data_IF_092365204354
#
_entry.id   IF_092365204354
#
_cell.length_a   1.000
_cell.length_b   1.000
_cell.length_c   1.000
_cell.angle_alpha   90.00
_cell.angle_beta   90.00
_cell.angle_gamma   90.00
#
_symmetry.space_group_name_H-M   'P 1'
#
loop_
_entity.id
_entity.type
_entity.pdbx_description
1 polymer ?
#
# COMPACT_ATOMS: atom_id res chain seq x y z
N UNK A 1 4.44 -37.94 2.27
CA UNK A 1 4.29 -36.20 2.98
C UNK A 1 4.06 -35.83 1.80
N UNK A 2 4.19 -36.27 0.20
CA UNK A 2 4.51 -35.87 -0.78
C UNK A 2 3.21 -35.05 -1.62
N UNK A 3 1.63 -35.62 -1.03
CA UNK A 3 0.74 -35.44 -1.51
C UNK A 3 -0.01 -33.95 -1.00
N UNK A 4 0.62 -33.28 -0.11
CA UNK A 4 -0.42 -32.10 0.27
C UNK A 4 0.47 -30.92 -0.32
N UNK A 5 1.98 -30.99 -1.14
CA UNK A 5 2.72 -29.40 -1.45
C UNK A 5 2.35 -29.67 -3.15
N UNK A 6 1.33 -30.64 -3.52
CA UNK A 6 1.09 -30.05 -5.22
C UNK A 6 -0.61 -29.99 -5.10
N UNK A 7 -1.14 -29.99 -3.95
CA UNK A 7 -2.66 -29.40 -3.98
C UNK A 7 -2.85 -27.99 -3.90
N UNK A 8 -1.73 -27.27 -3.06
CA UNK A 8 -1.12 -25.60 -3.03
C UNK A 8 -0.75 -25.48 -3.98
N UNK A 9 -0.17 -26.22 -4.76
CA UNK A 9 0.85 -25.60 -6.41
C UNK A 9 -0.26 -24.88 -7.39
N UNK A 10 -1.16 -26.51 -7.25
CA UNK A 10 -2.50 -26.20 -8.97
C UNK A 10 -4.12 -25.36 -8.23
N UNK A 11 -3.51 -25.03 -6.89
CA UNK A 11 -5.04 -23.86 -6.31
C UNK A 11 -4.07 -22.64 -6.43
N UNK A 12 -2.41 -22.60 -6.27
CA UNK A 12 -2.00 -21.14 -7.11
C UNK A 12 -1.87 -20.70 -8.49
N UNK A 13 -1.39 -21.95 -9.28
CA UNK A 13 -1.87 -21.56 -10.74
C UNK A 13 -3.40 -21.19 -11.13
N UNK A 14 -3.91 -22.14 -10.74
CA UNK A 14 -5.81 -21.57 -11.15
C UNK A 14 -5.88 -20.02 -10.46
N UNK A 15 -5.39 -19.51 -9.21
CA UNK A 15 -5.97 -18.33 -8.61
C UNK A 15 -5.06 -17.35 -9.80
N UNK A 16 -3.82 -17.80 -10.43
CA UNK A 16 -2.67 -16.80 -11.11
C UNK A 16 -3.55 -16.85 -12.83
N UNK A 17 -4.23 -17.85 -13.17
CA UNK A 17 -4.94 -17.63 -13.92
C UNK A 17 -5.95 -16.29 -13.80
N UNK A 18 -6.50 -15.98 -13.20
CA UNK A 18 -7.94 -15.41 -12.76
C UNK A 18 -7.52 -14.18 -12.17
N UNK A 19 -6.07 -13.79 -11.81
CA UNK A 19 -5.43 -12.16 -11.81
C UNK A 19 -5.03 -12.25 -13.15
N UNK A 20 -4.82 -12.68 -14.14
CA UNK A 20 -4.53 -11.65 -15.96
C UNK A 20 -5.23 -10.90 -16.31
N UNK A 21 -6.38 -10.80 -16.27
CA UNK A 21 -7.61 -10.47 -16.75
C UNK A 21 -7.47 -8.80 -16.18
N UNK A 22 -7.24 -8.55 -14.96
CA UNK A 22 -7.17 -7.71 -13.84
C UNK A 22 -5.85 -6.65 -14.53
N UNK A 23 -4.92 -7.38 -14.22
CA UNK A 23 -3.22 -7.20 -14.49
C UNK A 23 -3.16 -6.00 -15.92
N UNK A 24 -3.96 -6.96 -17.01
CA UNK A 24 -3.60 -6.39 -18.33
C UNK A 24 -4.55 -5.38 -18.90
N UNK A 25 -5.79 -5.02 -17.64
CA UNK A 25 -6.65 -3.98 -17.25
C UNK A 25 -5.71 -2.71 -17.39
N UNK A 26 -5.27 -2.83 -15.76
CA UNK A 26 -4.64 -1.81 -15.02
C UNK A 26 -3.98 -0.84 -15.83
N UNK A 27 -2.83 -2.13 -16.66
CA UNK A 27 -1.73 -1.36 -17.47
C UNK A 27 -2.29 -0.84 -18.80
N UNK A 28 -2.62 -1.30 -19.38
CA UNK A 28 -3.61 -1.03 -20.70
C UNK A 28 -4.77 0.21 -20.54
N UNK A 29 -5.68 0.15 -19.19
CA UNK A 29 -6.14 1.28 -19.26
C UNK A 29 -5.49 2.82 -18.80
N UNK A 30 -4.75 2.60 -18.10
CA UNK A 30 -4.18 3.82 -18.06
C UNK A 30 -3.28 4.54 -18.74
N UNK A 31 -2.38 3.53 -19.57
CA UNK A 31 -1.27 3.64 -20.56
C UNK A 31 -2.26 4.36 -21.58
N UNK A 32 -4.19 3.77 -21.93
CA UNK A 32 -5.00 4.78 -22.61
C UNK A 32 -5.18 6.33 -21.79
N UNK A 33 -5.26 6.29 -20.66
CA UNK A 33 -5.24 7.44 -20.52
C UNK A 33 -3.72 8.62 -20.42
N UNK A 34 -2.95 8.29 -20.54
CA UNK A 34 -1.86 8.93 -20.94
C UNK A 34 -1.57 9.72 -22.36
N UNK A 35 -2.28 8.57 -22.91
CA UNK A 35 -2.68 9.30 -24.23
C UNK A 35 -3.77 10.11 -24.94
N UNK A 36 -4.68 10.07 -24.13
CA UNK A 36 -5.82 10.97 -23.95
C UNK A 36 -5.38 12.42 -23.36
N UNK A 37 -4.34 12.74 -22.77
CA UNK A 37 -3.80 14.37 -22.09
C UNK A 37 -2.86 14.93 -22.68
N UNK A 38 -2.20 13.93 -24.01
CA UNK A 38 -1.58 14.92 -25.19
C UNK A 38 -2.68 14.70 -26.45
N UNK A 39 -3.83 15.45 -26.12
CA UNK A 39 -4.59 16.15 -27.14
C UNK A 39 -5.60 15.62 -27.93
N UNK A 40 -5.61 14.21 -27.75
CA UNK A 40 -6.11 12.99 -28.82
C UNK A 40 -7.15 12.10 -28.61
N UNK A 41 -8.51 12.53 -28.96
CA UNK A 41 -9.62 11.76 -28.42
C UNK A 41 -9.68 9.87 -28.78
N UNK A 42 -9.67 9.40 -28.18
CA UNK A 42 -9.60 7.92 -28.36
C UNK A 42 -10.74 7.23 -29.81
N UNK A 43 -11.89 8.21 -29.73
CA UNK A 43 -13.09 7.83 -30.84
C UNK A 43 -12.95 8.25 -32.14
N UNK A 44 -11.66 9.21 -32.25
CA UNK A 44 -11.24 10.42 -33.30
C UNK A 44 -10.11 10.22 -34.16
N UNK A 45 -9.23 9.01 -33.38
CA UNK A 45 -7.80 8.48 -34.15
C UNK A 45 -8.29 7.15 -34.60
N UNK A 46 -9.26 6.88 -33.98
CA UNK A 46 -9.70 5.28 -34.94
C UNK A 46 -10.46 5.58 -35.67
N UNK A 47 -11.40 6.68 -36.02
CA UNK A 47 -11.88 7.40 -37.14
C UNK A 47 -10.48 7.33 -38.49
N UNK A 48 -10.41 6.09 -38.79
CA UNK A 48 -9.18 6.23 -40.10
C UNK A 48 -7.59 5.52 -39.94
N UNK A 49 -7.86 4.80 -38.94
CA UNK A 49 -6.71 3.74 -38.32
C UNK A 49 -6.55 2.21 -38.97
N UNK A 50 -6.04 2.37 -40.48
CA UNK A 50 -6.16 1.11 -41.07
C UNK A 50 -4.92 -0.14 -40.03
N UNK A 51 -5.72 -0.89 -39.86
CA UNK A 51 -5.13 -2.10 -39.45
C UNK A 51 -3.65 -2.63 -38.15
N UNK A 52 -2.61 -1.62 -39.21
CA UNK A 52 -1.51 -1.67 -38.45
C UNK A 52 -1.15 -1.08 -36.95
N UNK A 53 -1.92 0.01 -36.56
CA UNK A 53 -2.11 0.86 -35.54
C UNK A 53 -2.67 -0.31 -33.98
N UNK A 54 -3.58 -0.91 -34.37
CA UNK A 54 -4.16 -2.45 -33.13
C UNK A 54 -2.88 -3.62 -33.96
N UNK A 55 -2.37 -3.97 -34.55
CA UNK A 55 -1.59 -4.79 -34.72
C UNK A 55 -0.76 -4.34 -33.72
N UNK A 56 0.39 -3.36 -33.69
CA UNK A 56 1.30 -2.90 -33.26
C UNK A 56 1.00 -2.80 -31.53
N UNK A 57 -0.27 -2.65 -31.09
CA UNK A 57 -1.12 -2.66 -29.39
C UNK A 57 -1.04 -4.10 -28.85
N UNK A 58 -1.56 -4.89 -29.64
CA UNK A 58 -1.66 -6.15 -29.72
C UNK A 58 -0.01 -7.07 -29.28
N UNK A 59 0.73 -6.86 -30.68
CA UNK A 59 1.84 -7.08 -29.98
C UNK A 59 2.63 -6.80 -29.45
N UNK A 60 2.31 -5.27 -28.25
CA UNK A 60 3.40 -5.31 -27.40
C UNK A 60 3.03 -6.03 -26.25
N UNK A 61 1.92 -6.28 -25.98
CA UNK A 61 1.22 -6.50 -25.45
C UNK A 61 0.99 -8.33 -25.38
N UNK A 62 1.60 -9.12 -26.50
CA UNK A 62 1.54 -10.44 -26.45
C UNK A 62 3.30 -10.64 -26.30
N UNK A 63 4.11 -9.78 -27.02
CA UNK A 63 5.52 -9.78 -26.41
C UNK A 63 5.69 -9.85 -24.72
N UNK A 64 5.06 -8.72 -24.18
CA UNK A 64 4.98 -9.22 -22.47
C UNK A 64 4.44 -10.69 -21.88
N UNK A 65 3.29 -10.56 -22.76
CA UNK A 65 2.55 -12.37 -22.12
C UNK A 65 3.68 -13.43 -22.78
N UNK A 66 4.83 -13.33 -23.61
CA UNK A 66 5.76 -14.16 -24.31
C UNK A 66 7.11 -14.10 -23.32
N UNK A 67 7.36 -13.02 -22.82
CA UNK A 67 8.32 -13.12 -22.10
C UNK A 67 8.14 -13.54 -20.57
N UNK A 68 6.50 -13.46 -20.36
CA UNK A 68 6.28 -14.13 -18.93
C UNK A 68 6.34 -15.59 -19.04
N UNK A 69 5.72 -15.81 -20.40
CA UNK A 69 6.32 -17.72 -20.58
C UNK A 69 7.84 -17.58 -20.90
N UNK A 70 8.30 -17.59 -21.19
CA UNK A 70 10.16 -17.26 -21.64
C UNK A 70 10.47 -17.32 -19.78
N UNK A 71 9.88 -16.79 -19.21
CA UNK A 71 11.15 -16.45 -17.73
C UNK A 71 9.97 -17.55 -16.90
N UNK A 72 8.75 -18.42 -17.19
CA UNK A 72 8.57 -19.91 -16.28
C UNK A 72 9.20 -20.64 -17.12
N UNK A 73 9.81 -21.08 -18.71
CA UNK A 73 10.62 -21.99 -18.94
C UNK A 73 12.12 -21.64 -18.49
N UNK A 74 12.78 -20.73 -18.17
CA UNK A 74 13.67 -20.96 -17.11
C UNK A 74 13.76 -21.34 -16.11
N UNK A 75 13.05 -20.86 -15.22
CA UNK A 75 12.72 -20.88 -13.81
C UNK A 75 12.98 -22.78 -13.46
N UNK A 76 12.86 -23.86 -14.16
CA UNK A 76 13.57 -25.10 -13.71
C UNK A 76 15.09 -25.29 -14.57
N UNK A 77 15.81 -24.33 -14.27
CA UNK A 77 17.15 -24.62 -14.91
C UNK A 77 18.12 -23.98 -14.07
N UNK A 78 17.86 -22.82 -13.36
CA UNK A 78 19.14 -21.21 -13.30
C UNK A 78 19.72 -22.19 -11.25
N UNK A 79 20.05 -23.12 -11.31
CA UNK A 79 21.13 -23.61 -10.16
C UNK A 79 22.24 -22.26 -9.89
N UNK A 80 22.16 -21.89 -8.50
CA UNK A 80 23.41 -21.10 -7.81
C UNK A 80 23.71 -19.84 -8.84
N UNK A 81 23.42 -18.79 -8.93
CA UNK A 81 24.67 -17.55 -9.21
C UNK A 81 25.47 -16.85 -8.26
N UNK A 82 26.87 -16.83 -8.19
CA UNK A 82 27.89 -16.41 -7.25
C UNK A 82 27.82 -15.37 -6.97
N UNK A 83 28.21 -15.10 -5.62
CA UNK A 83 27.93 -13.68 -4.57
C UNK A 83 29.14 -12.88 -5.70
N UNK A 84 29.41 -11.74 -6.32
CA UNK A 84 30.37 -11.22 -6.47
C UNK A 84 30.47 -10.69 -7.74
N UNK A 85 30.49 -9.05 -7.94
CA UNK A 85 30.00 -8.16 -8.90
C UNK A 85 28.24 -7.73 -8.88
N UNK A 86 27.73 -6.47 -8.46
CA UNK A 86 26.18 -6.70 -9.09
C UNK A 86 26.39 -6.43 -10.79
N UNK A 87 25.00 -7.05 -10.78
CA UNK A 87 24.69 -7.20 -12.02
C UNK A 87 24.91 -5.76 -12.84
N UNK A 88 24.99 -5.07 -13.69
CA UNK A 88 24.49 -4.05 -14.33
C UNK A 88 23.71 -3.52 -14.26
N UNK A 89 23.17 -4.68 -14.47
CA UNK A 89 21.48 -4.03 -14.38
C UNK A 89 20.56 -3.86 -12.92
N UNK A 90 20.81 -4.21 -11.94
CA UNK A 90 20.99 -3.73 -11.01
C UNK A 90 21.60 -2.78 -10.53
N UNK A 91 23.11 -2.21 -11.04
CA UNK A 91 23.38 -0.74 -11.01
C UNK A 91 22.67 -0.15 -11.56
N UNK A 92 21.89 0.06 -13.00
CA UNK A 92 20.92 0.74 -13.33
C UNK A 92 19.92 0.76 -12.96
N UNK A 93 19.33 0.23 -11.81
CA UNK A 93 18.06 0.20 -11.12
C UNK A 93 18.66 0.93 -10.04
N UNK A 94 19.91 0.28 -9.27
CA UNK A 94 20.00 1.61 -8.30
C UNK A 94 19.74 3.17 -8.72
N UNK A 95 21.01 3.28 -9.84
CA UNK A 95 20.86 4.37 -9.97
C UNK A 95 19.68 5.50 -10.26
N UNK A 96 18.73 5.09 -11.40
CA UNK A 96 17.30 5.34 -11.27
C UNK A 96 16.70 5.36 -9.67
N UNK A 97 16.46 4.64 -9.08
CA UNK A 97 15.74 5.14 -7.57
C UNK A 97 16.50 6.16 -6.81
N UNK A 98 17.99 6.53 -6.90
CA UNK A 98 18.44 7.38 -6.48
C UNK A 98 17.97 8.37 -7.27
N UNK A 99 18.18 8.83 -8.81
CA UNK A 99 17.41 9.81 -9.79
C UNK A 99 16.03 10.38 -9.08
N UNK A 100 14.85 8.62 -8.97
CA UNK A 100 13.40 9.36 -8.69
C UNK A 100 13.42 9.89 -7.21
N UNK A 101 14.66 9.83 -6.47
CA UNK A 101 13.98 10.54 -4.98
C UNK A 101 14.84 11.80 -5.36
N UNK A 102 15.88 11.81 -5.63
CA UNK A 102 16.28 13.21 -5.58
C UNK A 102 15.53 14.06 -6.50
N UNK A 103 14.68 13.57 -8.10
CA UNK A 103 13.40 14.34 -8.42
C UNK A 103 12.91 14.62 -7.68
N UNK A 104 12.30 13.43 -6.43
CA UNK A 104 10.99 14.11 -5.93
C UNK A 104 11.28 15.20 -4.88
N UNK A 105 12.62 15.39 -4.66
CA UNK A 105 12.94 16.69 -3.19
C UNK A 105 13.35 17.69 -3.95
N UNK A 106 13.19 17.83 -5.35
CA UNK A 106 13.61 19.40 -6.01
C UNK A 106 12.28 19.10 -7.68
N UNK A 107 11.59 18.22 -7.50
CA UNK A 107 10.58 18.55 -9.19
C UNK A 107 9.60 19.16 -8.55
N UNK A 108 8.99 19.96 -9.19
CA UNK A 108 7.44 20.76 -9.03
C UNK A 108 6.54 19.67 -9.52
N UNK A 109 7.14 18.77 -10.80
CA UNK A 109 6.12 17.84 -11.93
C UNK A 109 6.64 16.71 -11.05
N UNK A 110 5.66 15.88 -10.12
CA UNK A 110 5.59 14.35 -10.01
C UNK A 110 5.84 12.95 -10.90
N UNK A 111 5.28 14.11 -12.16
CA UNK A 111 5.03 13.15 -13.65
C UNK A 111 6.84 12.66 -13.85
N UNK A 112 8.35 13.35 -13.41
CA UNK A 112 9.25 13.03 -13.90
C UNK A 112 10.03 12.17 -13.33
N UNK A 113 9.60 12.31 -11.80
CA UNK A 113 9.09 10.91 -10.91
C UNK A 113 8.62 9.93 -11.40
N UNK A 114 7.51 9.82 -11.79
CA UNK A 114 7.25 8.81 -12.19
C UNK A 114 7.78 7.68 -13.58
N UNK A 115 8.38 9.05 -14.29
CA UNK A 115 9.05 8.25 -15.26
C UNK A 115 10.10 7.51 -15.44
N UNK A 116 10.90 7.89 -14.17
CA UNK A 116 12.02 6.98 -13.53
C UNK A 116 11.70 5.73 -13.01
N UNK A 117 10.64 5.34 -12.36
CA UNK A 117 10.12 4.81 -11.95
C UNK A 117 9.70 3.54 -12.78
N UNK A 118 8.82 4.28 -13.88
CA UNK A 118 8.05 3.66 -15.01
C UNK A 118 9.83 3.04 -15.85
N UNK A 119 10.71 3.59 -15.66
CA UNK A 119 11.97 2.86 -16.65
C UNK A 119 12.86 1.69 -15.83
N UNK A 120 12.68 1.67 -14.29
CA UNK A 120 12.65 0.58 -13.56
C UNK A 120 12.27 -0.61 -13.82
N UNK A 121 10.83 -0.06 -13.80
CA UNK A 121 9.64 -1.09 -14.17
C UNK A 121 9.77 -1.92 -15.30
N UNK A 122 10.29 -1.14 -16.59
CA UNK A 122 10.61 -1.58 -17.46
C UNK A 122 11.89 -2.48 -17.63
N UNK A 123 12.91 -2.45 -16.77
CA UNK A 123 14.35 -3.27 -16.40
C UNK A 123 13.79 -4.30 -15.91
N UNK A 124 12.94 -4.07 -14.78
CA UNK A 124 12.61 -5.05 -13.73
C UNK A 124 11.28 -4.98 -13.79
N UNK A 125 10.51 -5.84 -14.37
CA UNK A 125 8.92 -5.81 -14.20
C UNK A 125 8.16 -6.02 -12.88
N UNK A 126 9.29 -7.33 -12.28
CA UNK A 126 9.05 -7.48 -11.09
C UNK A 126 9.63 -6.92 -9.47
N UNK A 127 10.75 -5.34 -10.29
CA UNK A 127 10.90 -4.75 -8.79
C UNK A 127 9.64 -4.51 -7.97
N UNK A 128 9.83 -4.95 -6.90
CA UNK A 128 8.98 -4.52 -5.69
C UNK A 128 8.88 -3.05 -5.13
N UNK A 129 10.04 -2.75 -4.87
CA UNK A 129 10.71 -1.31 -4.46
C UNK A 129 10.04 -0.09 -5.34
N UNK A 130 10.19 -0.42 -6.70
CA UNK A 130 10.12 0.47 -7.95
C UNK A 130 7.93 0.40 -7.82
N UNK A 131 7.31 -0.66 -7.56
CA UNK A 131 5.94 -0.80 -7.36
C UNK A 131 5.86 -0.16 -6.24
N UNK A 132 6.47 0.29 -5.31
CA UNK A 132 6.38 0.34 -3.63
C UNK A 132 6.04 1.96 -3.67
N UNK A 133 7.49 2.82 -4.52
CA UNK A 133 7.57 3.81 -4.27
C UNK A 133 6.45 4.43 -5.13
N UNK A 134 6.55 4.01 -6.37
CA UNK A 134 5.33 4.39 -7.70
C UNK A 134 3.82 4.22 -7.10
N UNK A 135 3.26 3.45 -6.00
CA UNK A 135 2.10 3.73 -5.27
C UNK A 135 2.32 4.64 -4.32
N UNK A 136 3.56 5.04 -3.61
CA UNK A 136 3.27 5.76 -2.71
C UNK A 136 3.61 7.31 -3.23
N UNK A 137 3.60 7.95 -4.69
CA UNK A 137 4.33 8.90 -5.22
C UNK A 137 2.25 9.45 -5.79
N UNK A 138 2.03 8.18 -6.04
CA UNK A 138 0.55 7.99 -6.38
C UNK A 138 -0.14 8.65 -5.25
N UNK A 139 0.44 8.02 -3.78
CA UNK A 139 -0.81 8.42 -2.68
C UNK A 139 -1.10 10.33 -2.93
N UNK A 140 0.46 10.27 -2.80
CA UNK A 140 1.08 11.83 -2.49
C UNK A 140 0.54 12.67 -3.55
N UNK A 141 0.16 12.59 -4.94
CA UNK A 141 -0.23 13.18 -5.52
C UNK A 141 -1.98 12.99 -5.96
N UNK A 142 -2.43 12.32 -4.96
CA UNK A 142 -3.87 12.11 -4.85
C UNK A 142 -4.46 10.86 -6.38
N UNK A 143 -3.60 10.05 -6.72
CA UNK A 143 -3.96 9.37 -7.70
C UNK A 143 -4.69 7.81 -6.85
N UNK A 144 -5.61 8.23 -5.97
CA UNK A 144 -6.00 7.11 -4.91
C UNK A 144 -6.46 5.79 -5.67
N UNK A 145 -6.82 5.98 -7.50
CA UNK A 145 -7.19 4.59 -8.12
C UNK A 145 -5.68 4.08 -8.77
N UNK A 146 -4.79 4.88 -9.12
CA UNK A 146 -3.61 4.32 -9.47
C UNK A 146 -2.97 3.81 -8.53
N UNK A 147 -2.66 4.33 -7.42
CA UNK A 147 -2.25 3.57 -6.12
C UNK A 147 -2.87 2.31 -5.87
N UNK A 148 -4.20 2.40 -5.65
CA UNK A 148 -4.95 1.27 -5.61
C UNK A 148 -4.39 -0.59 -5.94
N UNK A 149 -4.48 0.16 -7.18
CA UNK A 149 -4.18 -1.25 -7.98
C UNK A 149 -3.07 -1.78 -8.69
N UNK A 150 -2.04 -0.77 -7.98
CA UNK A 150 -0.64 -1.03 -8.25
C UNK A 150 -0.38 -1.94 -6.56
N UNK A 151 -0.79 -1.54 -5.28
CA UNK A 151 -0.48 -1.96 -3.79
C UNK A 151 -1.58 -3.02 -4.09
N UNK A 152 -2.57 -3.59 -4.84
CA UNK A 152 -2.98 -4.86 -5.00
C UNK A 152 -2.17 -5.83 -6.02
N UNK A 153 -1.79 -5.11 -7.09
CA UNK A 153 -0.63 -6.13 -7.65
C UNK A 153 0.17 -6.86 -6.75
N UNK A 154 1.06 -5.81 -5.93
CA UNK A 154 2.12 -6.36 -5.26
C UNK A 154 1.66 -7.02 -4.28
N UNK A 155 0.47 -7.28 -3.86
CA UNK A 155 -0.48 -8.79 -2.71
C UNK A 155 -0.20 -9.55 -4.22
N UNK A 156 -0.69 -9.44 -4.84
CA UNK A 156 -1.09 -10.63 -6.44
C UNK A 156 1.06 -11.01 -6.88
N UNK A 157 1.46 -10.30 -6.97
CA UNK A 157 2.91 -11.20 -6.51
C UNK A 157 3.06 -11.63 -5.22
N UNK A 158 2.76 -11.81 -4.11
CA UNK A 158 2.87 -12.88 -2.93
C UNK A 158 3.84 -11.68 -2.12
N UNK A 159 3.71 -10.39 -2.20
CA UNK A 159 4.43 -9.35 -1.10
C UNK A 159 3.90 -9.84 -0.20
N UNK A 160 4.08 -9.81 1.01
CA UNK A 160 3.52 -9.56 2.42
C UNK A 160 4.53 -8.62 2.72
N UNK A 161 4.29 -7.28 3.08
CA UNK A 161 4.51 -6.32 2.98
C UNK A 161 3.55 -5.15 4.46
N UNK A 162 4.14 -5.21 5.58
CA UNK A 162 2.80 -4.31 6.27
C UNK A 162 2.54 -3.25 6.09
N UNK A 163 3.24 -2.19 5.18
CA UNK A 163 3.55 -1.09 4.90
C UNK A 163 2.52 -0.85 3.23
N UNK A 164 2.32 -2.14 2.51
CA UNK A 164 1.65 -2.04 1.71
C UNK A 164 -0.17 -2.09 2.64
N UNK A 165 -0.22 -3.46 3.09
CA UNK A 165 -1.76 -3.06 3.54
C UNK A 165 -1.94 -2.39 5.00
N UNK A 166 -1.33 -1.39 5.20
CA UNK A 166 -1.85 -0.26 5.46
C UNK A 166 -2.26 0.71 4.82
N UNK A 167 -1.26 0.85 3.51
CA UNK A 167 -1.87 2.27 2.52
C UNK A 167 -3.50 1.68 2.01
N UNK A 168 -3.42 0.17 1.57
CA UNK A 168 -4.68 -0.20 1.28
C UNK A 168 -5.74 -0.22 2.66
N UNK A 169 -5.68 -0.39 3.33
CA UNK A 169 -6.47 0.20 4.59
C UNK A 169 -6.54 1.27 4.10
N UNK A 170 -5.98 2.52 4.63
CA UNK A 170 -6.36 3.54 4.74
C UNK A 170 -6.97 4.17 3.09
N UNK A 171 -7.00 3.32 1.85
CA UNK A 171 -7.66 3.43 0.83
C UNK A 171 -8.89 3.37 1.44
N UNK A 172 -9.13 2.07 1.84
CA UNK A 172 -10.65 1.31 1.99
C UNK A 172 -11.14 2.60 2.45
N UNK A 173 -10.56 2.48 4.15
CA UNK A 173 -11.21 3.55 5.14
C UNK A 173 -11.71 5.08 4.60
N UNK A 174 -10.91 5.67 3.42
CA UNK A 174 -11.40 6.63 2.56
C UNK A 174 -12.90 6.65 1.80
N UNK A 175 -12.80 5.78 1.21
CA UNK A 175 -13.90 5.01 0.44
C UNK A 175 -15.45 4.23 1.11
N UNK A 176 -14.78 4.95 2.74
CA UNK A 176 -15.78 4.34 3.77
C UNK A 176 -16.00 3.00 3.74
N UNK A 177 -15.38 2.27 3.20
CA UNK A 177 -15.37 0.69 3.44
C UNK A 177 -14.41 0.58 4.73
N UNK A 178 -14.95 0.17 6.18
CA UNK A 178 -14.56 0.18 7.43
C UNK A 178 -14.26 -0.96 7.53
N UNK A 179 -14.91 -1.83 6.98
CA UNK A 179 -14.55 -3.55 7.15
C UNK A 179 -13.37 -4.00 6.38
N UNK A 180 -13.53 -3.71 4.99
CA UNK A 180 -12.05 -3.97 4.81
C UNK A 180 -11.36 -2.99 5.26
N UNK A 181 -10.91 -1.61 5.18
CA UNK A 181 -9.99 -1.14 5.88
C UNK A 181 -9.53 -1.98 7.31
N UNK A 182 -10.16 -2.49 8.38
CA UNK A 182 -10.15 -3.42 9.40
C UNK A 182 -9.70 -4.43 9.06
N UNK A 183 -9.64 -5.59 7.90
CA UNK A 183 -8.83 -6.59 8.03
C UNK A 183 -7.87 -6.68 7.11
N UNK A 184 -7.28 -5.11 6.73
CA UNK A 184 -5.97 -4.79 6.26
C UNK A 184 -4.94 -4.43 7.26
N UNK A 185 -5.43 -3.61 8.55
CA UNK A 185 -5.03 -3.56 9.45
C UNK A 185 -4.75 -4.43 10.15
N UNK A 186 -5.58 -5.18 10.94
CA UNK A 186 -5.16 -6.74 10.84
C UNK A 186 -4.18 -7.28 9.81
N UNK A 187 -4.38 -7.40 9.27
CA UNK A 187 -3.26 -8.35 8.16
C UNK A 187 -2.13 -7.75 8.21
N UNK A 188 -1.99 -5.96 8.39
CA UNK A 188 -0.48 -5.69 8.63
C UNK A 188 0.18 -5.86 10.03
N UNK A 189 -0.82 -5.92 11.08
CA UNK A 189 -0.55 -6.12 12.40
C UNK A 189 0.19 -7.54 12.62
N UNK A 190 -0.17 -8.55 11.82
CA UNK A 190 -0.08 -9.66 11.58
C UNK A 190 1.59 -9.98 10.99
N UNK A 191 1.66 -9.34 10.43
CA UNK A 191 3.31 -9.04 9.68
C UNK A 191 4.23 -8.29 10.48
N UNK A 192 3.80 -7.24 10.61
CA UNK A 192 4.65 -6.18 11.63
C UNK A 192 3.77 -6.13 12.75
N UNK A 193 3.59 -6.40 14.38
CA UNK A 193 3.38 -5.97 15.31
C UNK A 193 3.67 -4.51 15.59
N UNK A 194 4.47 -4.09 15.43
CA UNK A 194 5.18 -2.91 15.85
C UNK A 194 4.26 -1.68 14.84
N UNK A 195 3.62 -2.07 14.09
CA UNK A 195 2.99 -0.53 13.38
C UNK A 195 2.26 0.05 13.76
N UNK A 196 2.64 0.49 14.70
CA UNK A 196 1.97 2.10 15.36
C UNK A 196 0.76 2.77 14.59
N UNK A 197 0.94 3.08 13.70
CA UNK A 197 0.07 3.64 12.65
C UNK A 197 -1.39 2.84 12.58
N UNK A 198 -0.97 1.20 12.13
CA UNK A 198 -2.35 0.47 12.08
C UNK A 198 -3.08 0.23 13.15
N UNK A 199 -2.16 0.18 14.03
CA UNK A 199 -2.82 0.03 15.92
C UNK A 199 -3.86 1.05 15.98
N UNK A 200 -3.29 2.19 15.75
CA UNK A 200 -4.10 3.81 16.03
C UNK A 200 -5.25 3.56 15.25
N UNK A 201 -4.96 2.94 13.55
CA UNK A 201 -6.55 3.51 13.27
C UNK A 201 -7.36 1.94 13.01
N UNK A 202 -6.96 1.00 13.26
CA UNK A 202 -7.80 -0.03 13.51
C UNK A 202 -8.13 0.39 15.02
N UNK A 203 -7.88 0.76 16.43
CA UNK A 203 -8.22 1.28 17.20
C UNK A 203 -9.71 2.82 16.98
N UNK A 204 -9.68 3.44 15.90
CA UNK A 204 -10.42 4.41 15.14
C UNK A 204 -11.43 3.36 14.48
N UNK A 205 -11.24 2.56 14.52
CA UNK A 205 -12.28 1.69 13.29
C UNK A 205 -13.16 0.84 14.43
N UNK A 206 -12.43 0.19 15.48
CA UNK A 206 -12.79 -0.21 16.45
C UNK A 206 -14.26 0.94 17.41
N UNK A 207 -13.59 1.85 18.03
CA UNK A 207 -14.55 2.79 18.12
C UNK A 207 -15.83 3.66 17.63
N UNK A 208 -15.48 3.31 15.77
CA UNK A 208 -16.41 3.64 15.40
C UNK A 208 -17.57 2.74 15.01
N UNK A 209 -17.14 1.63 15.47
CA UNK A 209 -18.30 0.43 15.67
C UNK A 209 -18.89 -0.17 16.44
N UNK A 210 -18.48 0.58 17.67
CA UNK A 210 -18.90 0.93 19.10
C UNK A 210 -18.31 -0.60 20.21
N UNK A 211 -17.14 -1.27 19.69
CA UNK A 211 -16.42 -2.23 20.51
C UNK A 211 -15.27 -1.45 20.48
N UNK A 212 -15.50 -0.97 22.03
CA UNK A 212 -14.58 0.30 22.79
C UNK A 212 -13.43 -0.80 23.35
N UNK A 213 -13.91 -2.15 23.66
CA UNK A 213 -12.78 -2.71 24.60
C UNK A 213 -11.60 -3.17 23.13
N UNK A 214 -12.02 -3.70 22.39
CA UNK A 214 -11.31 -3.72 21.78
C UNK A 214 -10.11 -2.14 21.27
N UNK A 215 -10.50 -1.00 21.00
CA UNK A 215 -10.48 -0.03 20.47
C UNK A 215 -9.17 0.51 21.50
N UNK A 216 -9.79 0.22 23.12
CA UNK A 216 -8.80 0.71 24.29
C UNK A 216 -7.60 -0.28 23.86
N UNK A 217 -7.92 -1.88 23.56
CA UNK A 217 -6.45 -2.65 24.02
C UNK A 217 -5.48 -2.24 22.46
N UNK A 218 -6.19 -1.44 21.71
CA UNK A 218 -5.25 -1.35 20.67
C UNK A 218 -4.94 0.25 20.80
N UNK A 219 -4.99 1.23 21.36
CA UNK A 219 -4.52 1.99 22.01
C UNK A 219 -3.48 2.19 23.19
N UNK A 220 -3.33 0.79 23.99
CA UNK A 220 -2.93 1.08 24.69
C UNK A 220 -1.24 0.56 24.23
N UNK A 221 -1.51 -0.97 23.20
CA UNK A 221 -0.56 -1.19 22.12
C UNK A 221 0.13 -0.17 22.09
N UNK A 222 -0.48 0.82 21.11
CA UNK A 222 0.01 2.12 20.40
C UNK A 222 1.00 3.02 21.61
N UNK A 223 0.44 2.86 22.73
CA UNK A 223 1.30 3.20 23.82
C UNK A 223 2.33 2.78 24.24
N UNK A 224 2.66 1.53 24.30
CA UNK A 224 3.43 0.61 24.66
C UNK A 224 5.08 0.79 23.89
N UNK A 225 4.52 1.60 22.23
CA UNK A 225 5.56 0.93 21.87
C UNK A 225 6.06 2.85 21.18
N UNK A 226 5.09 3.58 21.67
CA UNK A 226 5.41 5.23 21.65
C UNK A 226 4.62 6.01 23.07
N UNK A 227 5.40 5.87 24.04
CA UNK A 227 4.98 6.38 25.53
C UNK A 227 4.80 7.69 25.51
N UNK A 228 5.28 8.98 24.68
CA UNK A 228 5.71 10.17 24.23
C UNK A 228 4.61 10.79 23.49
N UNK A 229 3.72 9.83 22.69
CA UNK A 229 3.25 10.52 21.86
C UNK A 229 1.37 10.68 22.35
N UNK A 230 1.32 12.01 22.60
CA UNK A 230 0.19 12.49 22.94
C UNK A 230 -1.00 12.47 22.20
N UNK A 231 -0.77 11.79 21.06
CA UNK A 231 -2.04 11.34 20.02
C UNK A 231 -2.72 9.97 20.39
N UNK A 232 -2.20 9.01 21.15
CA UNK A 232 -2.49 7.85 21.64
C UNK A 232 -3.15 8.05 22.95
N UNK A 233 -2.81 9.06 24.07
CA UNK A 233 -3.26 9.61 24.98
C UNK A 233 -4.70 10.04 25.24
N UNK A 234 -5.08 11.23 24.20
CA UNK A 234 -5.80 11.93 23.37
C UNK A 234 -6.91 10.44 23.47
N UNK A 235 -7.10 10.02 21.96
CA UNK A 235 -7.54 8.32 21.99
C UNK A 235 -8.22 7.54 23.01
N UNK A 236 -7.07 7.39 23.50
CA UNK A 236 -7.39 6.62 25.29
C UNK A 236 -8.35 7.19 26.17
N UNK A 237 -7.96 8.32 26.60
CA UNK A 237 -8.73 9.24 27.51
C UNK A 237 -10.83 9.02 26.84
N UNK A 238 -10.34 9.82 25.33
CA UNK A 238 -11.58 9.45 24.44
C UNK A 238 -12.56 8.36 24.91
N UNK A 239 -11.94 7.13 24.77
CA UNK A 239 -12.16 5.79 24.56
C UNK A 239 -12.91 5.87 25.99
N UNK A 240 -12.14 5.50 27.05
CA UNK A 240 -11.98 5.50 28.57
C UNK A 240 -13.20 6.51 28.77
N UNK A 241 -13.56 7.61 28.77
CA UNK A 241 -14.92 7.98 29.06
C UNK A 241 -16.16 7.24 28.27
N UNK A 242 -16.04 7.49 26.81
CA UNK A 242 -17.64 6.70 26.65
C UNK A 242 -17.32 5.55 27.24
N UNK A 243 -16.46 4.70 27.53
CA UNK A 243 -17.22 3.33 28.42
C UNK A 243 -17.61 3.39 30.01
N UNK A 244 -17.03 4.70 30.52
CA UNK A 244 -17.24 5.23 31.67
C UNK A 244 -15.72 5.03 32.95
N UNK A 245 -15.04 4.32 32.26
CA UNK A 245 -14.05 3.63 32.84
C UNK A 245 -13.24 5.51 33.42
N UNK A 246 -13.57 5.38 34.44
CA UNK A 246 -13.20 6.60 35.28
C UNK A 246 -11.40 6.73 36.07
N UNK A 247 -10.82 5.64 36.01
CA UNK A 247 -9.79 5.05 36.63
C UNK A 247 -8.95 5.22 35.20
N UNK A 248 -8.58 4.70 34.12
CA UNK A 248 -8.26 4.53 33.27
C UNK A 248 -7.96 5.75 32.47
N UNK A 249 -9.18 6.72 32.75
CA UNK A 249 -9.41 8.07 32.19
C UNK A 249 -8.40 8.79 33.08
N UNK A 250 -8.67 8.63 34.24
CA UNK A 250 -7.79 9.98 35.00
C UNK A 250 -5.86 9.20 34.81
N UNK A 251 -5.56 8.08 34.81
CA UNK A 251 -4.40 7.46 34.63
C UNK A 251 -4.13 8.46 33.30
N UNK A 252 -4.93 8.28 32.07
CA UNK A 252 -4.28 8.54 30.66
C UNK A 252 -4.17 9.95 30.72
N UNK A 253 -5.27 10.55 31.58
CA UNK A 253 -5.26 12.14 31.50
C UNK A 253 -4.00 12.53 32.10
N UNK A 254 -3.29 11.78 33.48
CA UNK A 254 -2.22 12.19 34.02
C UNK A 254 -0.81 12.10 33.41
N UNK A 255 -0.78 10.79 32.51
CA UNK A 255 0.52 10.49 31.84
C UNK A 255 0.07 11.69 30.50
N UNK A 256 -0.74 12.40 29.71
CA UNK A 256 -0.67 12.99 28.94
C UNK A 256 -0.40 14.48 29.48
N UNK A 257 -0.49 14.96 30.60
CA UNK A 257 -0.13 16.42 31.12
C UNK A 257 1.56 16.18 31.25
N UNK A 258 1.83 15.09 31.84
CA UNK A 258 3.46 14.85 31.92
C UNK A 258 4.08 14.90 30.47
N UNK A 259 3.01 14.60 29.57
CA UNK A 259 4.24 14.21 28.22
C UNK A 259 3.97 15.74 27.38
N UNK A 260 2.45 16.61 27.56
CA UNK A 260 1.96 17.44 27.11
C UNK A 260 1.62 18.59 28.03
N UNK A 261 2.05 18.93 28.62
CA UNK A 261 1.47 19.96 29.38
C UNK A 261 0.42 20.95 28.85
N UNK A 262 0.67 21.02 27.78
CA UNK A 262 0.01 22.44 26.68
C UNK A 262 -0.88 22.00 25.93
N UNK A 263 -1.94 20.45 25.99
CA UNK A 263 -2.14 19.82 25.09
C UNK A 263 -3.89 20.35 25.66
N UNK A 264 -4.71 21.93 24.93
CA UNK A 264 -5.48 21.81 24.71
C UNK A 264 -6.80 21.65 25.31
N UNK A 265 -6.73 20.28 25.19
CA UNK A 265 -8.05 18.99 25.66
C UNK A 265 -8.29 19.29 26.86
N UNK A 266 -7.01 19.16 28.22
CA UNK A 266 -6.64 19.05 29.18
C UNK A 266 -8.00 19.23 29.90
N UNK A 267 -8.39 20.38 30.17
CA UNK A 267 -9.34 20.94 30.75
C UNK A 267 -10.92 20.47 30.53
N UNK A 268 -10.89 20.33 29.08
CA UNK A 268 -12.40 19.81 28.55
C UNK A 268 -12.28 18.06 28.86
N UNK A 269 -11.48 16.98 28.85
CA UNK A 269 -10.93 15.89 29.54
C UNK A 269 -11.35 15.50 31.09
N UNK A 270 -10.97 16.64 31.72
CA UNK A 270 -10.84 16.49 33.59
C UNK A 270 -12.31 16.92 33.79
N UNK A 271 -12.87 17.90 33.03
CA UNK A 271 -14.33 17.73 33.14
C UNK A 271 -15.70 16.91 32.91
N UNK A 272 -14.94 16.24 31.54
CA UNK A 272 -15.77 15.21 31.07
C UNK A 272 -15.89 13.92 31.83
N UNK A 273 -14.36 13.56 32.60
CA UNK A 273 -14.24 12.77 33.52
C UNK A 273 -15.00 12.38 34.87
N UNK A 274 -15.07 14.18 35.26
CA UNK A 274 -16.08 14.11 36.92
C UNK A 274 -17.45 14.15 36.01
N UNK A 275 -18.23 14.27 34.90
CA UNK A 275 -19.41 13.44 34.59
C UNK A 275 -19.91 12.07 34.12
N UNK A 276 -18.79 11.38 34.43
CA UNK A 276 -18.87 9.19 33.70
C UNK A 276 -18.94 8.78 35.47
#
# INVERSE_FOLDING_TARGET
>A
IRKSLSISLIDIEKQVSKTKKIKDTILASRFNRLLKERGKKPKELLKGATGKLKNYFEKTVDKLIEIEKKSTRTLTKDVEKPKGKKDKQQEKIDELMNEASNLREVAEDWKQVEGKYVEILKLDPKNIDGYKELAKLYLENNKVFESRQILEFLLKLGVEDADVYINLANLAWEEDNLDEAKQYYIKALSIDGTKVIARMNLGLIYNQSGDKDSAIQQFKAAMELEPKNPKYLDLLIESAIKIGDMDLAKQALSNLRAVNPENKKIKEFKERIQQI
#
